data_IF_634821205962
#
_entry.id   IF_634821205962
#
_cell.length_a   1.000
_cell.length_b   1.000
_cell.length_c   1.000
_cell.angle_alpha   90.00
_cell.angle_beta   90.00
_cell.angle_gamma   90.00
#
_symmetry.space_group_name_H-M   'P 1'
#
loop_
_entity.id
_entity.type
_entity.pdbx_description
1 polymer ?
#
# COMPACT_ATOMS: atom_id res chain seq x y z
N UNK A 1 19.43 -25.95 -5.34
CA UNK A 1 18.32 -26.09 -6.25
C UNK A 1 17.39 -24.78 -5.26
N UNK A 2 17.39 -22.95 -4.84
CA UNK A 2 17.09 -22.61 -4.04
C UNK A 2 15.47 -22.34 -4.76
N UNK A 3 14.66 -22.90 -4.10
CA UNK A 3 13.01 -22.44 -4.27
C UNK A 3 13.07 -21.47 -3.41
N UNK A 4 13.15 -20.18 -3.94
CA UNK A 4 12.91 -18.84 -3.51
C UNK A 4 11.36 -18.65 -3.06
N UNK A 5 11.27 -18.11 -2.11
CA UNK A 5 10.21 -16.97 -2.06
C UNK A 5 9.83 -16.27 -3.65
N UNK A 6 8.96 -16.29 -4.20
CA UNK A 6 8.62 -15.88 -4.99
C UNK A 6 8.84 -14.18 -5.32
N UNK A 7 9.81 -13.78 -5.20
CA UNK A 7 9.72 -12.16 -5.35
C UNK A 7 9.07 -11.42 -6.79
N UNK A 8 8.08 -10.68 -6.12
CA UNK A 8 7.43 -10.38 -6.94
C UNK A 8 8.20 -9.04 -7.70
N UNK A 9 7.87 -9.01 -8.76
CA UNK A 9 8.32 -8.01 -9.71
C UNK A 9 7.10 -7.39 -10.90
N UNK A 10 7.63 -6.31 -10.72
CA UNK A 10 6.76 -5.31 -11.37
C UNK A 10 7.23 -4.32 -12.58
N UNK A 11 7.46 -4.28 -13.49
CA UNK A 11 8.43 -3.77 -14.71
C UNK A 11 9.86 -3.62 -14.10
N UNK A 12 10.24 -4.89 -13.57
CA UNK A 12 11.82 -5.12 -13.44
C UNK A 12 11.96 -4.75 -12.04
N UNK A 13 11.44 -3.88 -11.42
CA UNK A 13 11.47 -3.83 -9.73
C UNK A 13 10.60 -4.48 -8.97
N UNK A 14 11.18 -4.62 -7.50
CA UNK A 14 10.54 -5.36 -6.78
C UNK A 14 9.16 -4.69 -6.09
N UNK A 15 8.27 -5.15 -6.17
CA UNK A 15 6.66 -4.37 -6.42
C UNK A 15 6.14 -5.41 -4.65
N UNK A 16 5.31 -4.52 -3.87
CA UNK A 16 4.46 -4.62 -2.85
C UNK A 16 3.42 -5.62 -3.44
N UNK A 17 3.08 -6.67 -3.30
CA UNK A 17 1.65 -7.49 -2.92
C UNK A 17 1.23 -7.61 -2.08
N UNK A 18 -0.07 -7.46 -2.17
CA UNK A 18 -1.35 -7.96 -1.24
C UNK A 18 -3.15 -7.78 -1.98
N UNK A 19 -3.56 -8.47 -0.82
CA UNK A 19 -4.92 -8.09 -1.40
C UNK A 19 -5.47 -7.60 -0.86
N UNK A 20 -6.04 -5.52 -1.36
CA UNK A 20 -6.45 -4.55 -1.01
C UNK A 20 -7.82 -4.16 -1.51
N UNK A 21 -8.61 -3.14 -0.79
CA UNK A 21 -9.52 -1.93 -1.64
C UNK A 21 -8.51 -1.45 -2.78
N UNK A 22 -9.10 -1.49 -3.99
CA UNK A 22 -8.53 -0.87 -5.13
C UNK A 22 -9.69 -0.42 -5.83
N UNK A 23 -9.83 1.79 -6.37
CA UNK A 23 -10.34 1.99 -6.93
C UNK A 23 -9.47 2.92 -7.92
N UNK A 24 -10.59 2.83 -9.18
CA UNK A 24 -9.76 3.98 -10.15
C UNK A 24 -10.85 4.71 -10.85
N UNK A 25 -10.41 6.22 -10.66
CA UNK A 25 -11.18 7.61 -10.95
C UNK A 25 -10.86 7.95 -11.79
N UNK A 26 -11.51 8.35 -13.06
CA UNK A 26 -11.29 8.41 -14.64
C UNK A 26 -11.19 9.91 -14.54
N UNK A 27 -10.04 10.84 -14.69
CA UNK A 27 -10.27 12.42 -15.25
C UNK A 27 -10.14 12.52 -16.31
N UNK A 28 -11.24 13.33 -16.48
CA UNK A 28 -11.58 13.97 -17.73
C UNK A 28 -10.50 14.96 -17.97
N UNK A 29 -9.70 15.54 -17.27
CA UNK A 29 -8.40 16.44 -17.47
C UNK A 29 -7.30 16.07 -16.69
N UNK A 30 -6.27 16.25 -17.26
CA UNK A 30 -4.66 16.23 -16.17
C UNK A 30 -5.08 16.80 -14.75
N UNK A 31 -4.31 16.50 -13.88
CA UNK A 31 -4.44 16.95 -12.54
C UNK A 31 -3.26 18.46 -12.74
N UNK A 32 -3.99 19.53 -12.21
CA UNK A 32 -2.78 20.93 -12.25
C UNK A 32 -2.41 20.50 -11.48
N UNK A 33 -1.17 21.64 -10.94
CA UNK A 33 0.08 21.37 -10.08
C UNK A 33 -0.27 21.75 -9.12
N UNK A 34 -0.98 22.41 -8.35
CA UNK A 34 -1.87 22.21 -7.17
C UNK A 34 -2.62 21.06 -6.72
N UNK A 35 -2.74 20.24 -7.47
CA UNK A 35 -3.37 18.97 -6.77
C UNK A 35 -2.54 17.86 -6.77
N UNK A 36 -1.61 17.96 -8.21
CA UNK A 36 -0.59 17.07 -7.69
C UNK A 36 0.54 17.45 -6.87
N UNK A 37 0.97 18.94 -6.31
CA UNK A 37 1.29 18.50 -4.78
C UNK A 37 0.55 18.37 -3.55
N UNK A 38 -0.51 18.48 -3.48
CA UNK A 38 -1.40 18.14 -2.05
C UNK A 38 -1.44 16.62 -2.49
N UNK A 39 -1.63 16.06 -3.37
CA UNK A 39 -1.61 14.70 -3.49
C UNK A 39 -0.29 14.12 -2.74
N UNK A 40 0.75 14.92 -3.61
CA UNK A 40 2.15 14.51 -3.27
C UNK A 40 2.27 14.30 -1.73
N UNK A 41 1.90 15.60 -0.76
CA UNK A 41 2.17 15.78 0.49
C UNK A 41 1.40 14.81 1.70
N UNK A 42 0.32 14.43 1.04
CA UNK A 42 -0.54 13.22 1.92
C UNK A 42 -0.32 11.82 1.22
N UNK A 43 0.35 11.73 0.33
CA UNK A 43 0.71 10.02 0.05
C UNK A 43 2.31 10.26 0.67
N UNK A 44 2.80 11.13 1.47
CA UNK A 44 4.49 11.24 2.05
C UNK A 44 3.80 10.87 3.22
N UNK A 45 3.18 11.61 3.91
CA UNK A 45 2.62 11.67 5.41
C UNK A 45 1.80 9.96 5.91
N UNK A 46 1.11 9.47 4.70
CA UNK A 46 0.78 8.33 4.34
C UNK A 46 1.54 7.18 4.69
N UNK A 47 2.42 7.21 3.49
CA UNK A 47 3.90 6.02 3.95
C UNK A 47 4.68 5.96 4.22
N UNK A 48 4.74 7.36 5.12
CA UNK A 48 5.86 7.15 6.77
C UNK A 48 5.28 6.86 7.30
N UNK A 49 3.47 6.64 7.74
CA UNK A 49 2.91 6.68 9.08
C UNK A 49 2.84 4.90 8.21
N UNK A 50 2.78 4.64 7.65
CA UNK A 50 2.78 2.78 7.30
C UNK A 50 4.39 2.61 7.66
N UNK A 51 5.21 2.87 6.87
CA UNK A 51 6.75 2.28 7.41
C UNK A 51 6.63 2.43 8.53
N UNK A 52 6.27 3.92 9.57
CA UNK A 52 6.82 3.30 11.15
C UNK A 52 5.76 2.05 11.64
N UNK A 53 5.18 1.46 11.42
CA UNK A 53 3.86 0.70 11.85
C UNK A 53 4.42 -0.92 11.28
N UNK A 54 5.43 -0.61 10.25
CA UNK A 54 5.97 -1.95 9.27
C UNK A 54 7.56 -2.28 9.89
N UNK A 55 8.01 -0.81 10.50
CA UNK A 55 9.35 -0.53 11.52
C UNK A 55 9.07 -1.54 12.74
N UNK A 56 8.09 -1.21 13.34
CA UNK A 56 7.88 -1.75 14.51
C UNK A 56 6.79 -3.37 14.92
N UNK A 57 7.20 -4.03 14.38
CA UNK A 57 6.56 -5.66 14.54
C UNK A 57 6.64 -4.81 16.04
N UNK A 58 5.25 -5.38 16.27
CA UNK A 58 4.60 -5.73 17.59
C UNK A 58 5.92 -6.73 18.31
N UNK A 59 6.99 -6.70 19.08
CA UNK A 59 7.64 -7.47 19.86
C UNK A 59 7.30 -8.81 20.42
N UNK A 60 8.24 -9.94 19.67
CA UNK A 60 7.50 -11.38 20.45
C UNK A 60 7.45 -11.05 22.12
N UNK A 61 6.44 -11.64 22.14
CA UNK A 61 5.65 -12.11 23.35
C UNK A 61 6.80 -12.35 24.38
N UNK A 62 8.48 -12.95 24.27
CA UNK A 62 9.35 -13.04 25.08
C UNK A 62 10.56 -12.72 25.77
N UNK A 63 10.27 -11.65 26.03
CA UNK A 63 11.19 -11.37 26.77
C UNK A 63 10.84 -10.53 28.01
N UNK A 64 11.38 -10.41 29.53
CA UNK A 64 10.73 -9.78 30.52
C UNK A 64 10.50 -8.85 30.34
N UNK A 65 9.62 -8.05 29.87
CA UNK A 65 9.01 -6.38 30.17
C UNK A 65 9.11 -6.01 31.09
N UNK A 66 9.70 -5.13 31.60
CA UNK A 66 9.40 -3.84 32.22
C UNK A 66 8.27 -3.41 32.81
N UNK A 67 7.65 -3.15 33.45
CA UNK A 67 6.25 -2.94 33.99
C UNK A 67 6.17 -1.67 32.94
N UNK A 68 6.55 -0.75 32.34
CA UNK A 68 6.84 0.31 31.84
C UNK A 68 6.79 -0.13 29.96
N UNK A 69 7.49 -0.99 29.62
CA UNK A 69 7.28 -1.19 27.87
C UNK A 69 5.62 -2.50 27.59
N UNK A 70 4.74 -2.65 28.89
CA UNK A 70 3.74 -3.49 28.57
C UNK A 70 2.88 -2.47 28.63
N UNK A 71 2.61 -1.45 29.70
CA UNK A 71 2.21 0.01 29.66
C UNK A 71 2.17 0.76 27.99
N UNK A 72 3.10 0.64 27.70
CA UNK A 72 3.62 1.61 26.44
C UNK A 72 2.77 0.69 25.16
N UNK A 73 2.97 -0.48 25.28
CA UNK A 73 2.41 -1.60 23.90
C UNK A 73 0.74 -1.35 24.47
N UNK A 74 0.36 -1.55 25.48
CA UNK A 74 -1.28 -1.17 25.81
C UNK A 74 -1.55 0.46 25.00
N UNK A 75 -0.97 1.63 25.40
CA UNK A 75 -1.25 2.58 24.90
C UNK A 75 -1.31 2.58 23.58
N UNK A 76 -0.07 2.19 22.68
CA UNK A 76 0.14 1.72 21.31
C UNK A 76 -1.23 1.44 20.83
N UNK A 77 -1.40 -0.10 21.31
CA UNK A 77 -2.37 -0.87 20.90
C UNK A 77 -4.27 0.54 21.18
N UNK A 78 -4.64 0.89 22.77
CA UNK A 78 -5.58 1.33 22.35
C UNK A 78 -5.28 2.51 21.13
N UNK A 79 -4.57 3.34 21.01
CA UNK A 79 -4.03 4.47 20.24
C UNK A 79 -4.84 3.92 18.94
N UNK A 80 -3.77 3.14 18.16
CA UNK A 80 -4.04 2.31 17.03
C UNK A 80 -5.91 1.90 16.57
N UNK A 81 -6.78 1.04 17.85
CA UNK A 81 -7.69 1.23 17.36
C UNK A 81 -8.70 2.00 17.58
N UNK A 82 -8.43 3.55 18.39
CA UNK A 82 -9.26 4.76 18.35
C UNK A 82 -9.09 5.34 17.09
N UNK A 83 -7.96 5.84 16.75
CA UNK A 83 -7.77 5.46 14.94
C UNK A 83 -8.57 4.96 14.34
N UNK A 84 -8.51 3.51 14.31
CA UNK A 84 -9.28 2.54 13.40
C UNK A 84 -10.66 3.32 13.03
N UNK A 85 -10.83 3.33 14.96
CA UNK A 85 -12.63 3.88 14.61
C UNK A 85 -12.45 5.38 14.56
N UNK A 86 -12.19 5.95 14.28
CA UNK A 86 -11.81 7.67 13.87
C UNK A 86 -11.84 7.22 12.34
N UNK A 87 -10.90 6.51 11.78
CA UNK A 87 -10.63 5.95 10.21
C UNK A 87 -12.34 5.58 10.49
N UNK A 88 -12.92 4.52 10.17
CA UNK A 88 -14.28 4.07 9.91
C UNK A 88 -15.08 5.35 10.15
N UNK A 89 -15.50 5.91 11.37
CA UNK A 89 -16.53 6.80 11.45
C UNK A 89 -16.71 8.05 10.51
N UNK A 90 -15.49 8.61 9.71
CA UNK A 90 -14.76 9.71 9.40
C UNK A 90 -15.05 8.65 7.43
N UNK A 91 -14.73 7.65 7.40
CA UNK A 91 -14.63 7.28 6.10
C UNK A 91 -16.42 6.63 5.48
N UNK A 92 -17.60 7.62 5.40
CA UNK A 92 -18.74 6.60 5.37
C UNK A 92 -18.55 6.52 3.24
N UNK A 93 -17.25 5.61 2.65
CA UNK A 93 -16.85 5.21 1.74
C UNK A 93 -17.27 4.02 1.69
N UNK A 94 -18.64 3.53 0.60
CA UNK A 94 -19.07 2.18 0.54
C UNK A 94 -17.62 1.41 0.53
N UNK A 95 -17.66 -0.38 1.27
CA UNK A 95 -17.15 -1.00 1.60
C UNK A 95 -16.54 -1.81 0.40
N UNK A 96 -15.39 -0.89 -0.36
CA UNK A 96 -14.43 -1.75 -1.52
C UNK A 96 -13.94 -3.08 -0.92
N UNK A 97 -14.50 -3.91 -1.60
CA UNK A 97 -13.84 -5.02 -1.85
C UNK A 97 -12.19 -5.61 -1.99
N UNK A 98 -11.64 -6.09 -1.47
CA UNK A 98 -9.97 -6.02 -1.44
C UNK A 98 -10.21 -6.67 -2.82
N UNK A 99 -9.23 -6.59 -3.50
CA UNK A 99 -8.86 -7.03 -5.00
C UNK A 99 -6.99 -7.46 -4.94
N UNK A 100 -6.49 -8.57 -5.45
CA UNK A 100 -5.35 -8.94 -5.57
C UNK A 100 -4.51 -7.82 -6.46
N UNK A 101 -3.34 -6.86 -5.68
CA UNK A 101 -2.47 -5.34 -6.24
C UNK A 101 -1.58 -5.95 -6.16
N UNK A 102 -0.90 -5.44 -7.26
CA UNK A 102 0.75 -5.67 -6.85
C UNK A 102 1.16 -4.00 -7.34
N UNK A 103 2.16 -3.09 -6.97
CA UNK A 103 2.64 -1.99 -7.00
C UNK A 103 4.14 -1.92 -7.03
N UNK A 104 4.79 -1.12 -7.48
CA UNK A 104 6.08 -0.23 -7.01
C UNK A 104 5.97 1.28 -7.37
N UNK A 105 6.87 1.82 -7.29
CA UNK A 105 7.24 3.42 -7.64
C UNK A 105 7.30 3.58 -8.70
N UNK A 106 6.82 2.79 -10.25
CA UNK A 106 6.79 2.61 -11.76
C UNK A 106 5.44 3.05 -11.96
N UNK A 107 4.58 1.57 -11.13
CA UNK A 107 3.09 1.70 -11.59
C UNK A 107 2.64 0.57 -10.61
N UNK A 108 1.47 0.39 -11.60
CA UNK A 108 0.57 -0.70 -10.76
C UNK A 108 -0.17 -1.76 -11.42
N UNK A 109 -0.43 -3.41 -10.64
CA UNK A 109 -1.18 -3.72 -11.70
C UNK A 109 -2.37 -4.88 -10.74
N UNK A 110 -3.73 -4.62 -11.04
CA UNK A 110 -4.39 -4.79 -10.12
C UNK A 110 -5.60 -5.70 -10.68
N UNK A 111 -6.77 -6.28 -9.77
CA UNK A 111 -7.47 -6.93 -10.88
C UNK A 111 -8.88 -6.22 -10.64
N UNK A 112 -9.56 -5.27 -11.80
CA UNK A 112 -10.71 -4.53 -11.94
C UNK A 112 -12.28 -5.64 -11.88
N UNK A 113 -12.53 -5.04 -11.09
CA UNK A 113 -14.24 -5.64 -10.66
C UNK A 113 -15.35 -4.64 -11.50
N UNK A 114 -15.82 -5.24 -12.39
CA UNK A 114 -16.63 -4.78 -13.47
C UNK A 114 -16.17 -4.49 -14.88
N UNK A 115 -16.25 -2.78 -15.16
CA UNK A 115 -16.09 -2.37 -16.22
C UNK A 115 -14.31 -1.97 -16.30
N UNK A 116 -13.82 -2.95 -16.80
CA UNK A 116 -12.62 -2.33 -17.00
C UNK A 116 -12.14 -1.01 -17.39
N UNK A 117 -11.15 -0.12 -16.96
CA UNK A 117 -10.47 1.48 -17.97
C UNK A 117 -10.34 1.16 -18.71
N UNK A 118 -10.25 1.87 -19.75
CA UNK A 118 -9.68 1.85 -21.29
C UNK A 118 -8.51 2.18 -21.24
N UNK A 119 -7.67 1.89 -22.18
CA UNK A 119 -5.82 1.72 -22.48
C UNK A 119 -5.41 3.22 -23.14
N UNK A 120 -5.02 3.80 -22.36
CA UNK A 120 -4.88 5.85 -22.41
C UNK A 120 -5.34 6.18 -21.84
N UNK A 121 -6.27 5.91 -21.01
CA UNK A 121 -6.75 6.40 -20.08
C UNK A 121 -6.33 7.09 -18.56
N UNK A 122 -6.09 8.61 -18.49
CA UNK A 122 -5.38 8.69 -17.21
C UNK A 122 -6.90 8.93 -16.17
N UNK A 123 -6.72 8.85 -15.07
CA UNK A 123 -6.93 8.76 -13.66
C UNK A 123 -6.06 9.10 -12.38
N UNK A 124 -7.19 8.56 -11.39
CA UNK A 124 -6.80 8.74 -10.01
C UNK A 124 -6.46 7.10 -9.58
N UNK A 125 -5.67 6.57 -9.10
CA UNK A 125 -5.52 5.18 -8.14
C UNK A 125 -5.44 5.06 -6.69
N UNK A 126 -6.67 4.83 -6.37
CA UNK A 126 -6.95 5.09 -5.08
C UNK A 126 -6.28 3.54 -4.25
N UNK A 127 -5.32 3.28 -3.35
CA UNK A 127 -5.12 1.97 -3.12
C UNK A 127 -5.05 2.21 -1.27
N UNK A 128 -6.14 1.51 -0.94
CA UNK A 128 -6.26 1.69 0.89
C UNK A 128 -5.23 0.20 1.06
N UNK A 129 -3.59 0.82 1.93
CA UNK A 129 -2.60 0.10 2.78
C UNK A 129 -3.09 -0.35 3.36
N UNK A 130 -2.85 -1.68 4.56
CA UNK A 130 -2.96 -2.13 5.81
C UNK A 130 -2.09 -1.21 6.65
N UNK A 131 -2.58 -0.76 7.74
CA UNK A 131 -2.10 0.03 8.65
C UNK A 131 -2.39 1.43 8.54
N UNK A 132 -3.09 1.46 6.84
CA UNK A 132 -3.14 2.77 7.21
C UNK A 132 -5.14 3.15 7.35
N UNK A 133 -5.15 4.25 7.99
CA UNK A 133 -6.61 4.11 9.19
C UNK A 133 -7.14 4.79 8.35
N UNK A 134 -7.20 5.84 7.81
CA UNK A 134 -8.36 6.72 7.37
C UNK A 134 -7.84 6.86 5.91
N UNK A 135 -6.85 6.95 4.92
CA UNK A 135 -6.26 7.61 4.16
C UNK A 135 -6.24 6.49 3.03
N UNK A 136 -6.30 6.68 1.69
CA UNK A 136 -5.81 6.10 0.53
C UNK A 136 -4.60 6.88 -0.10
N UNK A 137 -3.29 5.86 -0.53
CA UNK A 137 -2.63 6.09 -1.21
C UNK A 137 -3.07 6.59 -2.66
N UNK A 138 -3.08 7.89 -2.81
CA UNK A 138 -3.96 8.22 -4.53
C UNK A 138 -2.81 8.54 -5.35
N UNK A 139 -2.77 8.11 -6.50
CA UNK A 139 -1.45 7.74 -7.21
C UNK A 139 -1.93 7.86 -8.99
N UNK A 140 -1.66 9.28 -9.17
CA UNK A 140 -2.15 9.58 -10.52
C UNK A 140 -1.02 9.00 -12.19
N UNK A 141 -1.81 8.30 -12.46
CA UNK A 141 -1.80 7.09 -13.53
C UNK A 141 -2.08 7.23 -14.92
N UNK A 142 -1.55 6.09 -15.50
CA UNK A 142 -2.30 5.98 -16.99
C UNK A 142 -2.16 4.41 -17.53
N UNK A 143 -3.71 3.91 -17.68
CA UNK A 143 -3.68 2.61 -18.12
C UNK A 143 -3.08 2.45 -19.33
N UNK A 144 -2.62 1.64 -18.74
CA UNK A 144 -1.27 0.87 -19.96
C UNK A 144 -1.31 -0.29 -20.53
N UNK A 145 -2.42 -1.60 -19.57
CA UNK A 145 -2.89 -2.20 -20.39
C UNK A 145 -4.12 -2.92 -19.61
N UNK A 146 -5.06 -3.15 -20.39
CA UNK A 146 -6.57 -3.70 -20.11
C UNK A 146 -7.04 -5.25 -20.42
N UNK A 147 -6.70 -6.60 -19.93
CA UNK A 147 -6.63 -7.39 -20.44
C UNK A 147 -7.45 -8.43 -19.77
N UNK A 148 -8.78 -9.15 -20.16
CA UNK A 148 -9.09 -10.14 -19.23
C UNK A 148 -9.62 -9.88 -17.49
N UNK A 149 -9.54 -8.47 -17.30
CA UNK A 149 -10.05 -8.02 -15.91
C UNK A 149 -8.62 -7.71 -15.45
N UNK A 150 -7.43 -7.91 -16.18
CA UNK A 150 -6.44 -7.66 -15.11
C UNK A 150 -6.23 -6.07 -16.30
N UNK A 151 -5.79 -5.27 -15.08
CA UNK A 151 -5.37 -3.46 -15.34
C UNK A 151 -3.85 -3.57 -14.87
N UNK A 152 -3.02 -2.88 -15.75
CA UNK A 152 -1.92 -2.02 -15.56
C UNK A 152 -1.74 -1.18 -15.67
N UNK A 153 -1.25 0.12 -14.57
CA UNK A 153 -1.01 1.31 -14.97
C UNK A 153 -0.10 1.55 -15.09
N UNK A 154 0.76 2.91 -15.28
CA UNK A 154 1.59 3.19 -15.34
C UNK A 154 1.80 4.94 -14.46
N UNK A 155 2.34 5.13 -13.27
CA UNK A 155 1.94 6.04 -12.67
C UNK A 155 3.24 7.26 -13.62
N UNK A 156 2.09 8.22 -12.98
CA UNK A 156 2.61 9.94 -13.98
C UNK A 156 2.99 10.76 -12.69
N UNK A 157 4.12 11.55 -13.26
CA UNK A 157 4.41 12.34 -12.44
C UNK A 157 5.11 11.38 -10.91
N UNK A 158 5.43 10.79 -10.47
CA UNK A 158 5.95 10.40 -9.61
C UNK A 158 6.89 11.00 -8.45
N UNK A 159 6.50 12.15 -7.68
CA UNK A 159 7.78 12.33 -6.81
C UNK A 159 8.90 11.79 -6.42
N UNK A 160 9.87 12.09 -6.18
CA UNK A 160 10.84 11.94 -5.80
C UNK A 160 10.79 10.80 -4.56
N UNK A 161 10.01 11.53 -3.73
CA UNK A 161 9.94 11.57 -2.13
C UNK A 161 8.69 10.43 -2.32
N UNK A 162 7.80 10.44 -2.93
CA UNK A 162 6.85 9.16 -2.51
C UNK A 162 7.04 7.67 -3.51
N UNK A 163 8.17 8.05 -3.97
CA UNK A 163 9.03 6.92 -4.72
C UNK A 163 9.37 6.35 -4.07
N UNK A 164 10.48 7.08 -3.76
CA UNK A 164 11.59 6.32 -2.45
C UNK A 164 10.69 5.46 -1.33
N UNK A 165 9.98 5.82 -0.41
CA UNK A 165 9.02 5.26 0.26
C UNK A 165 8.85 4.46 0.00
N UNK A 166 7.67 4.34 -1.31
CA UNK A 166 7.14 3.22 -2.27
C UNK A 166 8.47 2.27 -2.05
N UNK A 167 9.46 2.36 -2.60
CA UNK A 167 10.45 1.18 -2.89
C UNK A 167 10.79 0.63 -1.18
N UNK A 168 10.64 1.74 0.18
CA UNK A 168 11.41 1.36 1.20
C UNK A 168 9.82 0.14 1.42
N UNK A 169 8.69 0.66 1.53
CA UNK A 169 7.82 -0.10 1.92
C UNK A 169 8.08 -1.74 1.07
N UNK A 170 8.18 -1.89 0.17
CA UNK A 170 8.46 -2.87 -1.17
C UNK A 170 9.70 -3.93 -0.10
N UNK A 171 10.21 -3.34 0.24
CA UNK A 171 11.60 -3.82 0.24
C UNK A 171 11.31 -4.72 1.90
N UNK A 172 10.59 -3.87 3.16
CA UNK A 172 10.43 -4.21 3.95
C UNK A 172 9.30 -5.13 4.42
N UNK A 173 8.78 -4.93 2.95
CA UNK A 173 7.23 -6.84 2.84
C UNK A 173 8.09 -7.67 1.99
N UNK A 174 8.69 -7.27 1.47
CA UNK A 174 9.60 -8.92 0.63
C UNK A 174 10.35 -9.81 1.88
N UNK A 175 11.36 -8.61 3.28
CA UNK A 175 11.97 -9.32 4.03
C UNK A 175 11.30 -10.10 5.22
N UNK A 176 10.03 -9.35 5.16
CA UNK A 176 8.87 -10.06 6.29
C UNK A 176 8.35 -11.46 5.48
N UNK A 177 8.11 -11.55 4.04
CA UNK A 177 7.89 -13.11 3.50
C UNK A 177 9.24 -13.93 3.51
N UNK A 178 10.37 -13.20 3.45
CA UNK A 178 11.21 -14.55 3.07
C UNK A 178 11.58 -14.62 4.49
N UNK A 179 11.41 -14.02 5.51
CA UNK A 179 11.67 -14.60 6.78
C UNK A 179 10.60 -15.21 7.29
N UNK A 180 9.45 -15.18 7.05
CA UNK A 180 8.13 -16.11 7.31
C UNK A 180 8.49 -17.26 6.55
N UNK A 181 8.21 -17.29 5.08
CA UNK A 181 8.82 -18.93 4.64
C UNK A 181 9.75 -19.70 5.91
N UNK A 182 10.80 -18.78 5.45
CA UNK A 182 11.88 -20.18 6.48
C UNK A 182 11.38 -20.31 7.94
N UNK A 183 10.57 -19.42 8.56
CA UNK A 183 9.96 -19.90 9.70
C UNK A 183 9.10 -21.27 9.54
N UNK A 184 8.15 -20.92 8.13
CA UNK A 184 7.21 -22.34 8.22
C UNK A 184 8.05 -23.84 7.46
N UNK A 185 9.13 -23.60 7.12
CA UNK A 185 10.27 -24.29 6.65
C UNK A 185 10.81 -25.74 7.42
N UNK A 186 10.78 -24.64 8.63
CA UNK A 186 11.37 -25.34 9.91
C UNK A 186 10.65 -25.98 11.13
N UNK A 187 9.28 -26.27 10.29
CA UNK A 187 8.41 -27.03 11.69
C UNK A 187 7.95 -28.17 11.03
#
# INVERSE_FOLDING_TARGET
>A
MFEGVDTVVLRNELAYQDTLPVTWEPLARPLDAFRLASLEEANVLLLQACLAVEEHPLRDKNEDLHPLASELARLDFNLNLLLQLVGTLVNKAPAVDAVPVQFNALGASWQARGVAPAVGAQGLLHIRLRGALVQTLDLYAEITDSESGAVSAAFLKMPPAAGELIQQLCFLRHRKQVAGSRKSRNK
#
